data_IF_332280935896
#
_entry.id   IF_332280935896
#
_cell.length_a   1.000
_cell.length_b   1.000
_cell.length_c   1.000
_cell.angle_alpha   90.00
_cell.angle_beta   90.00
_cell.angle_gamma   90.00
#
_symmetry.space_group_name_H-M   'P 1'
#
loop_
_entity.id
_entity.type
_entity.pdbx_description
1 polymer ?
#
# COMPACT_ATOMS: atom_id res chain seq x y z
N UNK A 1 -2.92 9.60 -35.35
CA UNK A 1 -3.28 9.30 -33.74
C UNK A 1 -3.56 11.00 -33.44
N UNK A 2 -4.47 11.12 -33.04
CA UNK A 2 -5.14 12.35 -32.56
C UNK A 2 -5.03 12.62 -30.92
N UNK A 3 -4.75 14.00 -30.50
CA UNK A 3 -3.94 14.32 -29.36
C UNK A 3 -4.71 13.16 -27.80
N UNK A 4 -5.94 13.20 -28.20
CA UNK A 4 -6.78 12.81 -27.16
C UNK A 4 -6.56 10.92 -27.06
N UNK A 5 -6.39 10.54 -28.28
CA UNK A 5 -6.11 9.12 -28.39
C UNK A 5 -5.13 8.43 -27.66
N UNK A 6 -3.94 9.51 -27.56
CA UNK A 6 -2.41 9.38 -27.07
C UNK A 6 -2.56 10.00 -25.87
N UNK A 7 -3.38 10.54 -25.13
CA UNK A 7 -3.37 11.11 -23.87
C UNK A 7 -4.33 9.67 -22.92
N UNK A 8 -5.13 9.34 -23.43
CA UNK A 8 -5.77 7.75 -23.44
C UNK A 8 -4.83 6.78 -23.03
N UNK A 9 -4.33 6.78 -24.06
CA UNK A 9 -3.15 4.95 -24.29
C UNK A 9 -2.38 5.33 -23.38
N UNK A 10 -1.40 6.75 -22.67
CA UNK A 10 -0.40 6.92 -22.13
C UNK A 10 -0.86 6.80 -20.24
N UNK A 11 -2.41 7.13 -19.97
CA UNK A 11 -3.41 6.88 -19.11
C UNK A 11 -3.28 5.94 -18.61
N UNK A 12 -4.04 4.42 -19.55
CA UNK A 12 -4.32 3.39 -19.15
C UNK A 12 -2.79 2.97 -19.37
N UNK A 13 -1.73 2.85 -19.80
CA UNK A 13 -0.75 2.17 -19.61
C UNK A 13 0.26 2.66 -18.18
N UNK A 14 -0.20 4.00 -17.77
CA UNK A 14 0.23 4.41 -16.31
C UNK A 14 -0.30 3.64 -15.26
N UNK A 15 -1.57 3.48 -15.47
CA UNK A 15 -2.69 2.49 -14.69
C UNK A 15 -2.54 1.13 -14.57
N UNK A 16 -2.32 0.81 -15.51
CA UNK A 16 -1.65 -0.47 -15.77
C UNK A 16 -0.42 -0.87 -15.08
N UNK A 17 0.50 -0.30 -15.40
CA UNK A 17 1.57 -0.53 -14.04
C UNK A 17 1.60 -0.22 -12.60
N UNK A 18 0.95 0.70 -12.19
CA UNK A 18 0.32 0.99 -11.25
C UNK A 18 -0.26 -0.16 -10.74
N UNK A 19 -1.32 -0.82 -11.22
CA UNK A 19 -2.07 -1.73 -10.50
C UNK A 19 -0.88 -3.36 -10.13
N UNK A 20 -0.28 -3.42 -11.40
CA UNK A 20 0.78 -4.68 -11.21
C UNK A 20 2.01 -4.19 -10.81
N UNK A 21 2.20 -3.38 -10.33
CA UNK A 21 3.36 -3.45 -9.50
C UNK A 21 3.13 -2.15 -8.32
N UNK A 22 2.18 -2.50 -7.57
CA UNK A 22 1.35 -1.98 -6.56
C UNK A 22 2.08 -1.79 -5.37
N UNK A 23 2.64 -3.42 -4.99
CA UNK A 23 3.14 -3.41 -3.85
C UNK A 23 4.44 -2.63 -3.90
N UNK A 24 5.64 -2.82 -4.97
CA UNK A 24 6.89 -2.43 -5.39
C UNK A 24 6.75 -0.63 -5.38
N UNK A 25 5.85 -0.17 -5.60
CA UNK A 25 5.69 1.14 -5.34
C UNK A 25 5.62 1.69 -3.96
N UNK A 26 4.34 0.84 -3.38
CA UNK A 26 4.40 1.05 -1.75
C UNK A 26 5.85 0.79 -0.71
N UNK A 27 6.61 -0.26 -1.10
CA UNK A 27 7.96 -0.05 -0.56
C UNK A 27 9.25 0.26 -1.02
N UNK A 28 8.73 1.30 -2.18
CA UNK A 28 9.66 2.37 -2.76
C UNK A 28 9.27 3.76 -2.17
N UNK A 29 7.81 3.80 -1.70
CA UNK A 29 7.32 4.87 -1.04
C UNK A 29 7.55 4.90 0.26
N UNK A 30 7.89 4.05 0.88
CA UNK A 30 8.00 3.79 2.41
C UNK A 30 8.95 5.10 3.02
N UNK A 31 9.12 5.54 4.10
CA UNK A 31 10.10 6.64 4.11
C UNK A 31 11.14 5.35 4.69
N UNK A 32 12.34 5.63 4.59
CA UNK A 32 13.13 4.73 5.53
C UNK A 32 13.56 5.48 6.95
N UNK A 33 13.30 4.48 8.04
CA UNK A 33 13.22 4.59 9.33
C UNK A 33 14.57 3.61 9.95
N UNK A 34 15.29 5.09 10.63
CA UNK A 34 16.43 4.34 11.54
C UNK A 34 16.19 3.42 13.03
N UNK A 35 17.17 2.48 13.29
CA UNK A 35 16.71 1.78 14.48
C UNK A 35 16.55 3.20 15.79
N UNK A 36 17.09 4.20 15.72
CA UNK A 36 16.95 5.07 16.93
C UNK A 36 15.37 5.47 16.38
N UNK A 37 14.81 5.69 15.30
CA UNK A 37 13.44 6.37 15.27
C UNK A 37 12.53 5.10 15.57
N UNK A 38 13.08 3.66 14.89
CA UNK A 38 11.83 2.55 15.22
C UNK A 38 12.11 2.57 16.63
N UNK A 39 13.12 2.58 17.80
CA UNK A 39 12.86 2.44 19.08
C UNK A 39 12.09 3.56 19.63
N UNK A 40 11.95 4.56 18.91
CA UNK A 40 11.53 5.57 19.78
C UNK A 40 9.83 5.47 19.86
N UNK A 41 9.45 4.74 18.29
CA UNK A 41 7.91 4.01 17.86
C UNK A 41 7.76 3.25 18.90
N UNK A 42 8.71 2.40 18.53
CA UNK A 42 7.97 1.13 19.60
C UNK A 42 8.17 1.80 21.46
N UNK A 43 8.39 2.42 21.44
CA UNK A 43 8.71 2.85 23.06
C UNK A 43 7.20 3.48 23.15
N UNK A 44 6.73 4.29 22.30
CA UNK A 44 5.63 5.28 21.81
C UNK A 44 3.94 4.24 22.09
N UNK A 45 4.44 3.33 20.80
CA UNK A 45 3.10 2.66 20.30
C UNK A 45 3.07 1.19 20.83
N UNK A 46 4.56 0.41 21.55
CA UNK A 46 4.67 -0.95 21.27
C UNK A 46 4.70 -1.29 19.97
N UNK A 47 5.79 -2.85 20.04
CA UNK A 47 5.94 -3.64 19.14
C UNK A 47 4.69 -3.81 18.34
N UNK A 48 4.59 -4.66 17.26
CA UNK A 48 3.81 -5.47 16.64
C UNK A 48 3.25 -6.81 17.23
N UNK A 49 3.90 -7.03 17.91
CA UNK A 49 4.02 -8.42 18.95
C UNK A 49 2.91 -8.32 20.14
N UNK A 50 3.01 -6.87 20.49
CA UNK A 50 2.41 -6.44 21.43
C UNK A 50 0.77 -6.38 21.52
N UNK A 51 0.31 -6.50 20.46
CA UNK A 51 -0.79 -6.35 19.97
C UNK A 51 -1.67 -8.12 19.63
N UNK A 52 -2.41 -8.42 20.18
CA UNK A 52 -3.52 -9.49 19.36
C UNK A 52 -4.05 -9.58 18.26
N UNK A 53 -3.77 -11.22 17.99
CA UNK A 53 -4.49 -10.80 16.36
C UNK A 53 -5.66 -10.44 15.84
N UNK A 54 -5.90 -10.51 16.55
CA UNK A 54 -7.67 -9.55 16.49
C UNK A 54 -7.88 -8.34 16.85
N UNK A 55 -6.82 -7.64 17.07
CA UNK A 55 -6.74 -6.07 17.21
C UNK A 55 -6.02 -5.97 15.40
N UNK A 56 -5.56 -6.74 14.63
CA UNK A 56 -4.89 -6.78 13.75
C UNK A 56 -5.73 -6.54 12.55
N UNK A 57 -5.86 -5.26 11.58
CA UNK A 57 -6.26 -5.63 10.36
C UNK A 57 -5.55 -6.38 9.01
N UNK A 58 -5.75 -7.26 8.45
CA UNK A 58 -5.18 -7.96 7.45
C UNK A 58 -5.03 -6.50 6.18
N UNK A 59 -4.35 -6.29 5.47
CA UNK A 59 -4.38 -5.13 4.76
C UNK A 59 -3.31 -5.87 3.04
N UNK A 60 -3.41 -6.80 3.87
CA UNK A 60 -2.75 -7.64 2.06
C UNK A 60 -3.85 -7.54 1.17
N UNK A 61 -5.27 -7.99 1.22
CA UNK A 61 -6.30 -7.41 0.33
C UNK A 61 -5.75 -6.34 -0.41
N UNK A 62 -6.12 -4.93 0.44
CA UNK A 62 -6.30 -3.62 0.16
C UNK A 62 -4.53 -3.80 -1.13
N UNK A 63 -3.50 -3.87 -0.48
CA UNK A 63 -2.04 -4.03 -1.27
C UNK A 63 -2.39 -5.31 -2.67
N UNK A 64 -3.69 -5.95 -2.78
CA UNK A 64 -3.84 -6.91 -4.04
C UNK A 64 -4.79 -6.21 -4.94
N UNK A 65 -5.86 -5.72 -4.64
CA UNK A 65 -6.93 -4.78 -4.77
C UNK A 65 -7.18 -3.64 -5.01
N UNK A 66 -6.26 -2.72 -4.22
CA UNK A 66 -6.68 -1.38 -4.17
C UNK A 66 -7.53 -0.61 -2.89
N UNK A 67 -8.05 -0.03 -3.93
CA UNK A 67 -9.41 0.62 -2.82
C UNK A 67 -10.97 0.19 -3.01
N UNK A 68 -10.92 -1.45 -3.70
CA UNK A 68 -11.97 -2.17 -4.27
C UNK A 68 -11.93 -3.12 -2.69
N UNK A 69 -11.83 -2.28 -1.44
CA UNK A 69 -12.09 -3.40 0.00
C UNK A 69 -13.64 -3.42 -0.52
N UNK A 70 -14.09 -4.85 -1.13
CA UNK A 70 -15.49 -5.55 -1.16
C UNK A 70 -15.62 -5.85 0.67
N UNK A 71 -16.90 -4.81 1.46
CA UNK A 71 -17.17 -5.25 2.61
C UNK A 71 -17.09 -6.94 2.10
N UNK A 72 -16.22 -8.05 2.55
CA UNK A 72 -16.37 -8.93 3.29
C UNK A 72 -16.60 -9.13 4.88
N UNK A 73 -18.13 -9.00 5.02
CA UNK A 73 -18.33 -8.74 5.76
C UNK A 73 -18.60 -10.15 6.41
N UNK A 74 -17.77 -9.88 8.21
CA UNK A 74 -18.82 -10.87 9.27
C UNK A 74 -18.40 -10.33 10.25
#
# INVERSE_FOLDING_TARGET
>A
MEIQELKALIKESVREVLREERLLLCQVLIPYVSDEEQSDIETEFGAPSDYDDDEVVDMTHWVKHGGQISQEGN
#
